data_IF_094875354124
#
_entry.id   IF_094875354124
#
_cell.length_a   1.000
_cell.length_b   1.000
_cell.length_c   1.000
_cell.angle_alpha   90.00
_cell.angle_beta   90.00
_cell.angle_gamma   90.00
#
_symmetry.space_group_name_H-M   'P 1'
#
loop_
_entity.id
_entity.type
_entity.pdbx_description
1 polymer ?
#
# COMPACT_ATOMS: atom_id res chain seq x y z
N UNK A 1 -32.29 57.22 17.61
CA UNK A 1 -30.75 57.11 18.23
C UNK A 1 -31.22 56.22 19.28
N UNK A 2 -30.44 54.74 19.37
CA UNK A 2 -29.92 53.84 20.42
C UNK A 2 -29.54 52.98 19.46
N UNK A 3 -28.78 52.23 18.43
CA UNK A 3 -28.56 51.04 18.75
C UNK A 3 -27.08 51.55 18.05
N UNK A 4 -26.41 51.11 18.92
CA UNK A 4 -24.85 51.04 18.77
C UNK A 4 -23.86 50.51 20.58
N UNK A 5 -24.61 50.19 21.01
CA UNK A 5 -23.83 49.76 22.28
C UNK A 5 -24.09 48.39 22.89
N UNK A 6 -23.97 47.30 21.62
CA UNK A 6 -24.51 45.80 22.25
C UNK A 6 -23.41 45.02 21.62
N UNK A 7 -22.62 45.52 20.96
CA UNK A 7 -21.21 44.78 20.05
C UNK A 7 -20.05 44.55 21.02
N UNK A 8 -19.80 44.94 22.76
CA UNK A 8 -18.66 45.18 22.51
C UNK A 8 -18.54 44.42 23.55
N UNK A 9 -19.59 43.49 23.80
CA UNK A 9 -19.74 42.73 25.47
C UNK A 9 -19.63 41.09 25.17
N UNK A 10 -19.54 41.44 24.06
CA UNK A 10 -19.75 39.56 23.78
C UNK A 10 -18.71 38.69 23.40
N UNK A 11 -17.40 40.34 23.70
CA UNK A 11 -15.95 39.56 23.35
C UNK A 11 -15.38 39.10 24.27
N UNK A 12 -15.85 39.15 25.52
CA UNK A 12 -15.14 39.14 27.00
C UNK A 12 -15.76 37.79 27.79
N UNK A 13 -16.31 37.22 27.67
CA UNK A 13 -16.92 36.44 28.13
C UNK A 13 -16.66 34.90 28.12
N UNK A 14 -15.72 34.38 26.37
CA UNK A 14 -15.37 32.83 25.66
C UNK A 14 -14.48 32.32 26.68
N UNK A 15 -14.11 33.26 27.77
CA UNK A 15 -12.74 32.44 28.77
C UNK A 15 -12.75 31.79 30.13
N UNK A 16 -13.61 31.43 30.15
CA UNK A 16 -13.80 30.66 31.12
C UNK A 16 -14.96 29.52 31.08
N UNK A 17 -14.55 28.34 31.30
CA UNK A 17 -14.87 26.88 31.84
C UNK A 17 -15.01 26.11 30.59
N UNK A 18 -13.19 25.28 30.13
CA UNK A 18 -13.03 24.24 30.48
C UNK A 18 -11.69 23.72 31.12
N UNK A 19 -12.27 23.50 32.77
CA UNK A 19 -11.54 23.29 33.65
C UNK A 19 -12.21 21.99 34.30
N UNK A 20 -12.07 20.78 33.71
CA UNK A 20 -12.03 19.54 34.54
C UNK A 20 -12.01 18.08 33.51
N UNK A 21 -10.66 17.69 33.38
CA UNK A 21 -10.62 16.17 32.60
C UNK A 21 -9.46 16.21 33.70
N UNK A 22 -9.45 14.94 33.85
CA UNK A 22 -8.43 13.96 34.34
C UNK A 22 -6.88 14.62 34.72
N UNK A 23 -6.49 14.47 35.56
CA UNK A 23 -5.64 14.80 35.96
C UNK A 23 -3.92 14.87 35.64
N UNK A 24 -3.89 13.96 34.23
CA UNK A 24 -2.88 13.90 33.70
C UNK A 24 -2.67 15.15 32.71
N UNK A 25 -3.73 15.55 32.19
CA UNK A 25 -3.63 17.20 31.09
C UNK A 25 -3.37 18.21 31.92
N UNK A 26 -2.36 18.43 33.14
CA UNK A 26 -2.04 19.20 33.54
C UNK A 26 -1.04 20.09 32.36
N UNK A 27 -1.03 19.68 31.27
CA UNK A 27 -0.07 20.38 30.26
C UNK A 27 -0.72 21.72 29.58
N UNK A 28 -2.19 21.83 29.89
CA UNK A 28 -3.13 22.71 29.56
C UNK A 28 -3.24 23.78 30.49
N UNK A 29 -2.50 23.66 31.77
CA UNK A 29 -2.76 24.40 32.56
C UNK A 29 -1.45 25.36 32.79
N UNK A 30 -0.45 25.02 31.49
CA UNK A 30 1.04 25.47 31.64
C UNK A 30 1.03 26.19 30.22
N UNK A 31 -0.24 27.39 29.95
CA UNK A 31 -0.05 28.10 29.21
C UNK A 31 0.53 28.84 28.84
N UNK A 32 1.70 29.30 27.98
CA UNK A 32 2.63 30.17 27.55
C UNK A 32 1.78 31.25 27.50
N UNK A 33 1.32 32.05 28.45
CA UNK A 33 0.97 33.57 28.75
C UNK A 33 0.72 34.74 27.10
N UNK A 34 2.37 34.17 26.82
CA UNK A 34 2.43 35.35 25.91
C UNK A 34 2.75 35.34 24.26
N UNK A 35 2.03 33.64 24.06
CA UNK A 35 1.79 33.58 23.23
C UNK A 35 0.30 33.28 22.88
N UNK A 36 -0.35 33.68 21.38
CA UNK A 36 -1.45 33.28 20.90
C UNK A 36 -1.74 32.45 19.61
N UNK A 37 -2.45 31.57 19.69
CA UNK A 37 -2.59 30.56 18.15
C UNK A 37 -3.73 31.02 17.70
N UNK A 38 -3.67 31.08 16.33
CA UNK A 38 -5.53 31.11 15.91
C UNK A 38 -6.00 29.66 15.51
N UNK A 39 -7.21 29.23 15.31
CA UNK A 39 -7.81 28.06 15.00
C UNK A 39 -7.58 27.84 13.58
N UNK A 40 -6.81 26.84 13.59
CA UNK A 40 -6.28 26.35 12.66
C UNK A 40 -7.19 26.05 11.20
N UNK A 41 -6.86 26.51 9.77
CA UNK A 41 -7.48 26.26 8.70
C UNK A 41 -7.44 25.64 8.15
N UNK A 42 -8.11 24.30 7.08
CA UNK A 42 -7.99 23.85 6.61
C UNK A 42 -8.19 23.50 4.65
N UNK A 43 -7.76 23.29 4.10
CA UNK A 43 -7.51 22.98 2.73
C UNK A 43 -7.19 21.56 2.11
N UNK A 44 -8.67 20.99 1.57
CA UNK A 44 -8.38 19.37 0.99
C UNK A 44 -8.05 19.04 -0.31
N UNK A 45 -7.19 18.16 -0.23
CA UNK A 45 -6.27 17.98 -1.24
C UNK A 45 -6.45 16.66 -1.72
N UNK A 46 -6.97 16.30 -2.57
CA UNK A 46 -7.27 14.70 -2.31
C UNK A 46 -7.59 13.79 -1.32
N UNK A 47 -6.35 13.28 -0.78
CA UNK A 47 -6.65 12.80 0.39
C UNK A 47 -5.61 13.12 1.45
N UNK A 48 -4.92 14.76 1.29
CA UNK A 48 -4.77 15.38 1.99
C UNK A 48 -5.34 16.53 2.96
N UNK A 49 -5.06 16.99 3.91
CA UNK A 49 -5.75 18.64 4.24
C UNK A 49 -4.22 19.34 4.80
N UNK A 50 -4.16 20.39 3.35
CA UNK A 50 -3.19 21.43 3.98
C UNK A 50 -3.70 22.28 4.84
N UNK A 51 -3.08 22.25 6.28
CA UNK A 51 -3.40 23.30 7.64
C UNK A 51 -2.74 24.58 7.57
N UNK A 52 -3.32 25.24 7.76
CA UNK A 52 -2.86 26.65 8.69
C UNK A 52 -2.97 27.19 9.57
N UNK A 53 -2.45 27.85 10.27
CA UNK A 53 -2.47 28.67 11.88
C UNK A 53 -1.57 29.92 11.90
N UNK A 54 -1.80 30.63 12.93
CA UNK A 54 -1.00 31.56 12.65
C UNK A 54 -0.62 31.93 14.45
N UNK A 55 0.40 32.87 14.68
CA UNK A 55 1.25 32.97 16.04
C UNK A 55 1.59 34.34 16.23
N UNK A 56 0.40 34.77 16.87
CA UNK A 56 1.07 36.26 17.95
C UNK A 56 1.87 35.93 19.32
N UNK A 57 2.71 37.07 20.02
CA UNK A 57 3.03 37.36 21.03
C UNK A 57 4.77 37.40 21.04
N UNK A 58 5.32 37.03 22.01
CA UNK A 58 6.31 37.11 21.89
C UNK A 58 7.15 35.61 21.77
N UNK A 59 7.21 35.54 20.51
CA UNK A 59 7.97 34.50 19.86
C UNK A 59 9.01 33.71 20.10
N UNK A 60 10.02 34.84 21.00
CA UNK A 60 11.64 34.29 21.38
C UNK A 60 11.59 32.64 21.91
N UNK A 61 10.44 32.63 22.45
CA UNK A 61 10.51 31.63 23.76
C UNK A 61 10.07 30.26 22.45
N UNK A 62 9.39 30.31 21.77
CA UNK A 62 8.60 28.78 21.02
C UNK A 62 9.98 28.60 20.09
N UNK A 63 10.32 26.87 20.80
CA UNK A 63 10.94 26.01 19.95
C UNK A 63 10.73 25.32 18.89
N UNK A 64 9.50 24.93 19.64
CA UNK A 64 8.55 23.86 18.29
C UNK A 64 7.19 24.31 18.12
N UNK A 65 6.50 23.93 16.99
CA UNK A 65 5.21 24.60 16.55
C UNK A 65 4.72 23.57 15.53
N UNK A 66 3.27 22.80 15.47
CA UNK A 66 2.93 22.15 14.27
C UNK A 66 1.39 21.99 14.79
N UNK A 67 0.66 21.03 14.27
CA UNK A 67 -0.70 20.58 14.58
C UNK A 67 -0.81 19.41 15.37
N UNK A 68 -1.40 18.97 16.34
CA UNK A 68 -2.06 17.64 16.43
C UNK A 68 -3.69 17.37 15.93
N UNK A 69 -3.93 15.89 15.59
CA UNK A 69 -5.00 15.86 15.07
C UNK A 69 -5.01 14.32 15.39
N UNK A 70 -6.55 14.30 15.24
CA UNK A 70 -7.50 13.28 15.84
C UNK A 70 -8.57 12.91 14.96
N UNK A 71 -9.25 11.54 15.19
CA UNK A 71 -10.59 11.05 14.83
C UNK A 71 -11.97 10.74 15.93
N UNK A 72 -11.12 10.64 17.25
CA UNK A 72 -11.90 10.39 18.27
C UNK A 72 -12.06 11.19 19.41
N UNK A 73 -10.85 11.98 19.44
CA UNK A 73 -10.65 12.83 20.51
C UNK A 73 -10.78 14.36 19.76
N UNK A 74 -11.80 14.98 20.31
CA UNK A 74 -11.71 16.29 20.24
C UNK A 74 -11.28 17.26 20.68
N UNK A 75 -10.48 17.16 21.01
CA UNK A 75 -9.30 18.42 21.68
C UNK A 75 -7.89 17.43 21.53
N UNK A 76 -7.40 17.31 20.58
CA UNK A 76 -5.99 16.44 20.43
C UNK A 76 -5.05 16.89 21.10
N UNK A 77 -3.83 16.21 21.39
CA UNK A 77 -3.14 17.07 21.86
C UNK A 77 -1.61 16.44 21.28
N UNK A 78 -0.19 16.60 21.89
CA UNK A 78 0.26 16.21 21.18
C UNK A 78 0.80 14.67 21.64
N UNK A 79 -0.20 13.86 22.70
CA UNK A 79 -0.49 12.54 22.76
C UNK A 79 -1.03 11.61 21.58
N UNK A 80 -1.34 12.66 20.67
CA UNK A 80 -1.99 12.32 19.78
C UNK A 80 -1.64 12.47 18.42
N UNK A 81 -2.18 12.21 17.22
CA UNK A 81 -0.75 12.13 16.05
C UNK A 81 -0.63 13.48 15.78
N UNK A 82 0.12 14.12 15.48
CA UNK A 82 1.81 15.35 15.87
C UNK A 82 2.50 15.30 14.14
N UNK A 83 1.80 16.63 13.64
CA UNK A 83 3.10 17.06 12.26
C UNK A 83 3.59 18.10 12.75
N UNK A 84 4.88 18.38 12.65
CA UNK A 84 5.57 19.70 12.79
C UNK A 84 5.44 20.28 11.59
N UNK A 85 5.09 21.88 12.01
CA UNK A 85 4.78 22.73 11.05
C UNK A 85 6.15 23.37 10.48
N UNK A 86 5.96 23.97 9.04
CA UNK A 86 7.29 25.04 8.47
C UNK A 86 7.25 25.63 9.07
N UNK A 87 8.04 27.19 8.47
CA UNK A 87 8.45 28.22 8.96
C UNK A 87 6.97 29.26 9.05
N UNK A 88 5.96 29.23 8.12
CA UNK A 88 4.80 29.87 7.42
C UNK A 88 3.69 29.41 8.73
N UNK A 89 4.22 28.49 9.45
CA UNK A 89 2.96 27.46 10.34
C UNK A 89 1.95 26.58 9.44
N UNK A 90 2.73 26.14 8.58
CA UNK A 90 1.77 25.22 7.62
C UNK A 90 1.92 23.84 7.92
N UNK A 91 1.16 22.99 7.32
CA UNK A 91 1.47 21.21 7.35
C UNK A 91 0.68 20.72 6.32
N UNK A 92 1.06 19.55 6.21
CA UNK A 92 0.08 18.48 5.14
C UNK A 92 -0.34 17.28 5.73
N UNK A 93 -1.40 17.23 6.47
CA UNK A 93 -1.99 15.54 6.92
C UNK A 93 -2.44 15.26 5.88
N UNK A 94 -1.50 13.76 5.93
CA UNK A 94 -1.72 13.26 4.25
C UNK A 94 -1.97 11.66 5.05
N UNK A 95 -2.33 11.08 3.82
CA UNK A 95 -3.33 9.62 4.39
C UNK A 95 -4.40 9.51 5.12
N UNK A 96 -5.07 10.60 5.28
CA UNK A 96 -6.19 10.64 5.80
C UNK A 96 -7.39 9.79 5.03
N UNK A 97 -8.25 9.82 6.17
CA UNK A 97 -9.97 8.71 5.74
C UNK A 97 -10.77 9.95 5.15
N UNK A 98 -11.74 9.81 4.09
CA UNK A 98 -12.02 10.54 3.56
C UNK A 98 -13.59 10.15 4.53
N UNK A 99 -14.48 11.27 4.56
CA UNK A 99 -15.78 11.29 5.18
C UNK A 99 -15.62 11.11 6.34
N UNK A 100 -14.51 11.39 7.01
CA UNK A 100 -14.33 11.35 8.62
C UNK A 100 -13.95 12.50 9.09
N UNK A 101 -14.53 13.19 10.03
CA UNK A 101 -14.06 14.47 10.54
C UNK A 101 -12.88 14.07 11.33
N UNK A 102 -12.03 14.62 10.93
CA UNK A 102 -10.66 15.15 11.53
C UNK A 102 -11.01 16.35 13.15
N UNK A 103 -10.71 16.08 14.20
CA UNK A 103 -10.49 17.40 15.21
C UNK A 103 -8.77 17.94 14.72
N UNK A 104 -8.48 19.15 14.80
CA UNK A 104 -7.28 19.78 14.73
C UNK A 104 -7.29 21.07 15.08
N UNK A 105 -5.54 20.74 15.88
CA UNK A 105 -5.36 21.83 17.21
C UNK A 105 -4.09 22.18 16.33
N UNK A 106 -3.73 23.65 16.32
CA UNK A 106 -2.28 23.99 15.94
C UNK A 106 -1.65 24.06 17.77
N UNK A 107 -0.49 24.04 18.09
CA UNK A 107 0.80 23.60 19.27
C UNK A 107 1.54 24.52 18.97
N UNK A 108 2.09 25.10 20.10
CA UNK A 108 3.49 25.55 19.59
C UNK A 108 4.22 25.27 21.42
N UNK A 109 5.67 24.37 21.78
CA UNK A 109 6.11 24.44 22.38
C UNK A 109 7.11 25.47 22.73
N UNK A 110 7.28 26.06 24.17
CA UNK A 110 8.13 26.86 24.64
C UNK A 110 8.10 27.38 25.82
N UNK A 111 9.19 27.70 26.52
CA UNK A 111 9.19 27.96 27.98
C UNK A 111 9.01 26.67 28.95
N UNK A 112 9.23 25.34 28.62
CA UNK A 112 8.89 24.15 28.92
C UNK A 112 7.31 24.12 29.12
N UNK A 113 6.45 24.25 27.93
CA UNK A 113 5.06 24.19 28.12
C UNK A 113 4.47 24.04 26.44
N UNK A 114 3.62 23.40 26.93
CA UNK A 114 2.44 23.40 25.31
C UNK A 114 1.33 24.36 25.58
N UNK A 115 1.29 25.27 24.45
CA UNK A 115 -0.07 25.84 24.31
C UNK A 115 -0.84 26.16 23.63
N UNK A 116 -2.14 25.67 23.08
CA UNK A 116 -2.81 25.00 21.89
C UNK A 116 -4.09 26.00 21.76
N UNK A 117 -4.57 25.65 19.91
CA UNK A 117 -4.88 26.39 19.53
C UNK A 117 -7.04 26.09 19.92
N UNK A 118 -8.15 26.85 19.72
CA UNK A 118 -9.05 26.09 19.71
C UNK A 118 -9.16 25.27 19.01
N UNK A 119 -9.54 23.84 18.78
CA UNK A 119 -10.14 22.66 17.84
C UNK A 119 -10.73 23.43 16.82
N UNK A 120 -10.00 23.04 15.66
CA UNK A 120 -10.74 22.68 14.17
C UNK A 120 -11.44 21.74 13.68
N UNK A 121 -12.02 21.46 13.55
CA UNK A 121 -12.93 20.26 12.37
C UNK A 121 -12.97 20.24 11.26
N UNK A 122 -12.49 19.05 10.28
CA UNK A 122 -12.42 19.17 8.95
C UNK A 122 -12.71 17.43 8.31
N UNK A 123 -13.05 17.94 7.55
CA UNK A 123 -13.64 16.12 6.24
C UNK A 123 -13.09 16.81 5.12
N UNK A 124 -12.61 15.85 4.89
CA UNK A 124 -12.43 15.54 3.75
C UNK A 124 -13.44 14.91 2.35
N UNK A 125 -14.41 15.91 2.26
CA UNK A 125 -15.27 15.32 1.83
C UNK A 125 -15.14 14.95 0.09
N UNK A 126 -15.56 13.53 -0.35
CA UNK A 126 -15.33 13.66 -1.90
C UNK A 126 -16.47 14.26 -2.18
N UNK A 127 -16.93 15.41 -2.65
CA UNK A 127 -17.71 15.59 -3.42
C UNK A 127 -18.16 15.24 -4.84
N UNK A 128 -18.89 14.26 -4.67
CA UNK A 128 -19.84 13.56 -5.65
C UNK A 128 -18.59 12.83 -6.49
N UNK A 129 -18.31 11.65 -6.26
CA UNK A 129 -17.73 10.55 -6.96
C UNK A 129 -18.80 10.26 -7.88
N UNK A 130 -19.59 10.05 -8.44
CA UNK A 130 -20.65 9.36 -9.08
C UNK A 130 -21.03 10.60 -10.16
N UNK A 131 -20.54 12.24 -9.58
CA UNK A 131 -20.91 13.42 -10.90
C UNK A 131 -19.64 13.35 -11.48
N UNK A 132 -18.33 12.94 -10.85
CA UNK A 132 -16.59 12.48 -10.97
C UNK A 132 -17.03 11.12 -12.49
N UNK A 133 -17.29 10.53 -11.96
CA UNK A 133 -17.67 9.26 -12.83
C UNK A 133 -18.96 9.25 -13.82
N UNK A 134 -19.61 10.59 -13.96
CA UNK A 134 -20.54 10.80 -14.93
C UNK A 134 -20.01 11.65 -15.71
N UNK A 135 -19.02 12.20 -15.60
CA UNK A 135 -18.22 13.06 -16.18
C UNK A 135 -16.90 12.53 -16.83
N UNK A 136 -16.42 11.31 -16.44
CA UNK A 136 -15.58 10.46 -16.82
C UNK A 136 -15.74 10.37 -18.25
N UNK A 137 -14.52 10.98 -19.10
CA UNK A 137 -14.34 10.39 -20.37
C UNK A 137 -13.31 9.59 -20.44
N UNK A 138 -13.43 8.26 -20.68
CA UNK A 138 -12.38 7.54 -21.36
C UNK A 138 -11.55 7.99 -22.22
N UNK A 139 -10.06 8.11 -21.79
CA UNK A 139 -9.16 8.29 -23.20
C UNK A 139 -9.39 7.66 -24.05
N UNK A 140 -9.55 7.48 -25.55
CA UNK A 140 -9.75 7.28 -26.69
C UNK A 140 -8.10 7.01 -26.99
N UNK A 141 -7.46 5.78 -27.40
CA UNK A 141 -6.54 5.07 -27.61
C UNK A 141 -6.53 4.76 -29.12
N UNK A 142 -5.45 5.35 -29.92
CA UNK A 142 -5.38 4.70 -31.10
C UNK A 142 -5.32 3.11 -30.91
N UNK A 143 -5.19 2.56 -30.04
CA UNK A 143 -4.79 1.42 -30.44
C UNK A 143 -6.19 -0.01 -31.14
N UNK A 144 -6.06 -0.21 -31.73
CA UNK A 144 -6.51 -1.19 -32.85
C UNK A 144 -6.53 -2.38 -33.08
N UNK A 145 -6.91 -3.17 -31.35
CA UNK A 145 -6.75 -4.25 -31.63
C UNK A 145 -7.96 -5.54 -31.68
N UNK A 146 -8.59 -4.95 -32.50
CA UNK A 146 -10.09 -5.61 -32.74
C UNK A 146 -9.64 -6.76 -33.95
N UNK A 147 -8.41 -6.60 -34.52
CA UNK A 147 -8.52 -7.65 -36.01
C UNK A 147 -7.55 -8.42 -35.02
N UNK A 148 -7.22 -8.56 -33.93
CA UNK A 148 -5.92 -9.63 -33.98
C UNK A 148 -6.86 -10.16 -32.42
N UNK A 149 -8.42 -9.83 -31.51
CA UNK A 149 -8.56 -10.15 -30.16
C UNK A 149 -9.28 -11.51 -30.41
N UNK A 150 -9.56 -12.00 -31.65
CA UNK A 150 -9.76 -13.64 -31.86
C UNK A 150 -8.72 -14.27 -30.81
N UNK A 151 -9.49 -15.42 -30.22
CA UNK A 151 -8.38 -16.31 -29.13
C UNK A 151 -7.37 -17.33 -30.77
N UNK A 152 -8.13 -16.98 -31.36
CA UNK A 152 -7.39 -17.88 -33.09
C UNK A 152 -6.11 -16.95 -33.49
N UNK A 153 -6.03 -15.86 -32.88
CA UNK A 153 -5.10 -14.76 -33.24
C UNK A 153 -3.89 -14.52 -31.90
N UNK A 154 -4.23 -15.61 -30.88
CA UNK A 154 -3.48 -15.36 -29.55
C UNK A 154 -1.72 -14.91 -29.95
N UNK A 155 -1.26 -15.46 -30.83
CA UNK A 155 0.24 -15.80 -30.94
C UNK A 155 0.68 -14.19 -31.60
N UNK A 156 -0.41 -13.48 -31.95
CA UNK A 156 -0.24 -12.05 -32.13
C UNK A 156 -0.78 -11.39 -31.29
N UNK A 157 -1.04 -11.19 -30.04
CA UNK A 157 -1.12 -10.73 -28.92
C UNK A 157 0.10 -9.91 -27.90
N UNK A 158 1.11 -10.93 -28.01
CA UNK A 158 2.71 -10.64 -27.39
C UNK A 158 2.13 -9.71 -26.49
N UNK A 159 2.39 -8.38 -25.91
CA UNK A 159 2.69 -8.00 -24.57
C UNK A 159 0.97 -7.19 -24.77
N UNK A 160 0.08 -7.63 -25.13
CA UNK A 160 -0.87 -6.83 -25.49
C UNK A 160 -1.61 -7.54 -24.52
N UNK A 161 -1.49 -8.76 -24.01
CA UNK A 161 -1.99 -10.10 -23.14
C UNK A 161 -1.09 -9.77 -21.37
N UNK A 162 -2.23 -8.89 -20.90
CA UNK A 162 -1.71 -8.69 -19.75
C UNK A 162 -2.45 -9.24 -18.54
N UNK A 163 -1.97 -10.15 -17.67
CA UNK A 163 -2.65 -10.75 -16.60
C UNK A 163 -2.38 -10.43 -15.33
N UNK A 164 -3.00 -10.51 -14.22
CA UNK A 164 -2.66 -10.64 -12.84
C UNK A 164 -1.88 -9.02 -12.67
N UNK A 165 -1.85 -7.85 -13.09
CA UNK A 165 -1.20 -6.92 -13.19
C UNK A 165 -1.27 -6.85 -11.18
N UNK A 166 -0.04 -6.51 -11.14
CA UNK A 166 0.44 -5.52 -10.25
C UNK A 166 1.03 -3.87 -10.14
N UNK A 167 0.33 -3.04 -9.47
CA UNK A 167 0.67 -1.97 -10.06
C UNK A 167 1.14 -1.25 -8.46
N UNK A 168 2.56 -0.50 -8.35
CA UNK A 168 2.99 0.15 -7.27
C UNK A 168 3.43 2.07 -7.77
N UNK A 169 2.98 2.74 -7.00
CA UNK A 169 3.41 3.79 -7.00
C UNK A 169 5.39 4.17 -6.30
N UNK A 170 5.67 4.35 -7.17
CA UNK A 170 7.39 5.09 -6.94
C UNK A 170 7.83 6.34 -5.95
N UNK A 171 8.67 6.23 -5.89
CA UNK A 171 9.21 7.55 -5.22
C UNK A 171 9.77 8.54 -6.47
N UNK A 172 9.76 8.08 -7.60
CA UNK A 172 10.26 9.25 -8.69
C UNK A 172 8.70 9.32 -9.29
N UNK A 173 7.55 8.85 -8.36
CA UNK A 173 6.04 9.36 -8.99
C UNK A 173 5.92 8.93 -10.39
N UNK A 174 6.84 7.39 -10.40
CA UNK A 174 6.19 6.63 -11.74
C UNK A 174 4.94 5.65 -10.96
N UNK A 175 4.12 5.01 -11.68
CA UNK A 175 4.02 3.86 -11.34
C UNK A 175 4.51 2.36 -12.23
N UNK A 176 4.37 1.67 -11.70
CA UNK A 176 5.59 0.57 -12.16
C UNK A 176 3.87 -0.93 -12.00
N UNK A 177 4.08 -1.09 -13.25
CA UNK A 177 3.47 -2.29 -13.14
C UNK A 177 4.15 -3.85 -13.85
N UNK A 178 3.92 -4.94 -12.87
CA UNK A 178 4.13 -6.15 -13.28
C UNK A 178 3.14 -7.27 -13.40
N UNK A 179 3.55 -8.42 -14.07
CA UNK A 179 2.62 -9.00 -14.66
C UNK A 179 3.09 -10.56 -14.41
N UNK A 180 1.89 -11.35 -14.94
CA UNK A 180 2.01 -12.95 -15.12
C UNK A 180 2.61 -13.21 -16.62
N UNK A 181 3.66 -13.91 -16.67
CA UNK A 181 4.26 -14.40 -17.92
C UNK A 181 2.82 -15.22 -18.71
N UNK A 182 1.75 -14.16 -19.43
CA UNK A 182 0.25 -14.78 -19.72
C UNK A 182 1.01 -14.31 -21.53
N UNK A 183 1.97 -13.58 -21.39
CA UNK A 183 1.86 -13.16 -23.00
C UNK A 183 2.10 -14.24 -23.96
N UNK A 184 1.49 -14.25 -25.19
CA UNK A 184 2.06 -15.21 -26.42
C UNK A 184 2.91 -14.52 -27.75
N UNK A 185 3.56 -15.24 -28.37
CA UNK A 185 3.98 -15.05 -29.30
C UNK A 185 5.31 -14.87 -28.79
N UNK A 186 6.62 -14.39 -28.86
CA UNK A 186 8.30 -13.85 -28.59
C UNK A 186 8.52 -13.07 -27.66
N UNK A 187 7.40 -12.81 -27.18
CA UNK A 187 7.52 -11.18 -26.26
C UNK A 187 8.25 -11.88 -24.77
N UNK A 188 7.85 -13.20 -24.44
CA UNK A 188 9.04 -13.81 -23.23
C UNK A 188 10.77 -14.06 -24.34
N UNK A 189 10.77 -14.33 -24.95
CA UNK A 189 12.28 -14.87 -25.79
C UNK A 189 13.58 -14.36 -25.58
N UNK A 190 14.19 -14.13 -24.62
CA UNK A 190 15.37 -13.76 -24.05
C UNK A 190 14.94 -12.43 -23.39
N UNK A 191 13.83 -12.40 -22.81
CA UNK A 191 13.81 -11.30 -22.07
C UNK A 191 13.45 -11.30 -20.55
N UNK A 192 13.62 -12.76 -20.21
CA UNK A 192 12.87 -13.11 -18.22
C UNK A 192 11.54 -13.05 -18.40
N UNK A 193 11.40 -13.07 -16.83
CA UNK A 193 9.81 -13.37 -16.39
C UNK A 193 9.13 -12.10 -15.53
N UNK A 194 8.48 -11.93 -15.33
CA UNK A 194 7.44 -10.94 -15.00
C UNK A 194 7.72 -9.84 -15.31
N UNK A 195 6.90 -9.54 -16.88
CA UNK A 195 7.05 -8.12 -17.86
C UNK A 195 7.07 -7.06 -16.76
N UNK A 196 7.60 -5.82 -17.00
CA UNK A 196 7.37 -4.66 -16.02
C UNK A 196 7.13 -3.64 -17.21
N UNK A 197 6.14 -2.71 -16.97
CA UNK A 197 5.96 -1.34 -17.62
C UNK A 197 6.12 -0.14 -16.37
N UNK A 198 6.31 1.02 -16.92
CA UNK A 198 6.45 2.51 -16.34
C UNK A 198 4.72 3.53 -16.57
N UNK A 199 4.44 3.81 -16.10
CA UNK A 199 3.60 5.23 -16.52
C UNK A 199 3.46 6.56 -15.61
N UNK A 200 3.57 7.64 -16.09
CA UNK A 200 2.83 8.89 -15.08
C UNK A 200 1.68 8.57 -15.03
N UNK A 201 0.64 8.22 -15.94
CA UNK A 201 -0.64 8.57 -15.91
C UNK A 201 -1.76 7.35 -16.12
N UNK A 202 -1.23 6.26 -15.88
CA UNK A 202 -1.48 4.87 -15.95
C UNK A 202 -2.50 4.53 -17.14
N UNK A 203 -2.44 5.64 -18.00
CA UNK A 203 -2.82 5.38 -19.73
C UNK A 203 -1.67 5.04 -20.41
N UNK A 204 -0.75 5.67 -20.34
CA UNK A 204 0.63 5.60 -21.49
C UNK A 204 1.60 4.72 -20.79
N UNK A 205 1.83 3.82 -21.35
CA UNK A 205 3.08 2.64 -20.71
C UNK A 205 4.35 2.64 -21.44
N UNK A 206 5.56 2.37 -20.62
CA UNK A 206 6.64 2.21 -21.28
C UNK A 206 6.77 0.95 -21.36
N UNK A 207 7.41 -0.17 -21.68
CA UNK A 207 8.20 -1.35 -21.68
C UNK A 207 9.05 -1.08 -21.25
N UNK A 208 9.27 -2.08 -19.86
CA UNK A 208 11.07 -1.88 -19.28
C UNK A 208 11.45 -3.38 -19.30
N UNK A 209 10.96 -4.25 -19.97
CA UNK A 209 11.69 -5.93 -19.86
C UNK A 209 11.12 -6.80 -18.65
N UNK A 210 11.53 -7.83 -18.69
CA UNK A 210 11.69 -8.50 -17.49
C UNK A 210 12.33 -8.57 -16.45
N UNK A 211 11.79 -9.01 -15.14
CA UNK A 211 12.62 -8.16 -13.71
C UNK A 211 13.07 -9.86 -13.58
N UNK A 212 13.03 -10.81 -13.96
CA UNK A 212 13.03 -11.80 -13.59
C UNK A 212 13.97 -12.89 -14.54
N UNK A 213 15.55 -12.96 -14.54
CA UNK A 213 16.40 -13.29 -16.02
C UNK A 213 15.89 -14.67 -16.08
N UNK A 214 16.02 -15.12 -15.03
CA UNK A 214 15.66 -16.86 -15.30
C UNK A 214 15.21 -17.44 -13.86
N UNK A 215 14.75 -18.92 -13.88
CA UNK A 215 14.00 -19.39 -12.69
C UNK A 215 15.12 -19.34 -11.62
N UNK A 216 14.29 -19.02 -10.46
CA UNK A 216 15.57 -18.92 -9.38
C UNK A 216 16.36 -19.96 -9.14
N UNK A 217 17.58 -20.34 -8.62
CA UNK A 217 18.15 -21.33 -8.46
C UNK A 217 18.01 -22.08 -7.23
N UNK A 218 17.00 -21.77 -6.11
CA UNK A 218 16.43 -22.34 -5.34
C UNK A 218 15.45 -23.63 -5.98
N UNK A 219 14.52 -23.11 -7.13
CA UNK A 219 13.35 -23.59 -7.16
C UNK A 219 13.58 -25.29 -7.04
N UNK A 220 14.74 -25.93 -7.82
CA UNK A 220 14.84 -27.07 -8.50
C UNK A 220 15.47 -28.01 -7.48
N UNK A 221 16.31 -27.57 -6.70
CA UNK A 221 16.50 -27.78 -5.09
C UNK A 221 15.67 -27.99 -4.22
N UNK A 222 14.64 -27.12 -4.10
CA UNK A 222 13.89 -27.14 -3.27
C UNK A 222 12.61 -28.14 -3.63
N UNK A 223 12.11 -28.11 -4.56
CA UNK A 223 11.17 -29.28 -5.44
C UNK A 223 11.64 -30.37 -5.25
N UNK A 224 12.69 -30.91 -5.52
CA UNK A 224 13.27 -32.13 -5.53
C UNK A 224 13.53 -32.19 -3.93
N UNK A 225 13.69 -31.62 -3.00
CA UNK A 225 13.93 -32.11 -1.13
C UNK A 225 12.68 -32.80 -1.05
N UNK A 226 11.43 -31.56 -1.48
CA UNK A 226 10.21 -31.97 -1.30
C UNK A 226 9.71 -33.53 -1.87
N UNK A 227 9.68 -33.62 -3.28
CA UNK A 227 9.49 -34.69 -4.04
C UNK A 227 10.41 -35.97 -3.44
N UNK A 228 11.75 -36.38 -3.20
CA UNK A 228 12.11 -37.21 -2.31
C UNK A 228 11.57 -37.36 -1.07
N UNK A 229 11.02 -36.19 -0.32
CA UNK A 229 10.42 -36.61 1.25
C UNK A 229 8.78 -37.44 0.64
N UNK A 230 8.60 -37.20 -0.59
CA UNK A 230 7.09 -37.96 -0.68
C UNK A 230 7.28 -39.12 -1.70
N UNK A 231 8.93 -39.38 -1.65
CA UNK A 231 9.02 -41.03 -2.55
C UNK A 231 9.01 -40.73 -3.39
N UNK A 232 9.37 -39.19 -4.39
CA UNK A 232 8.95 -38.89 -6.07
C UNK A 232 10.53 -39.08 -6.69
N UNK A 233 10.78 -39.64 -8.02
CA UNK A 233 11.93 -39.17 -8.57
C UNK A 233 12.64 -37.23 -8.63
N UNK A 234 13.56 -37.10 -8.79
CA UNK A 234 13.82 -36.05 -9.09
C UNK A 234 13.17 -35.38 -10.14
N UNK A 235 12.28 -33.96 -9.96
CA UNK A 235 12.18 -33.52 -11.48
C UNK A 235 13.40 -33.42 -12.50
N UNK A 236 12.66 -33.43 -14.01
CA UNK A 236 13.84 -32.87 -15.36
C UNK A 236 12.86 -31.66 -15.93
N UNK A 237 11.91 -31.27 -15.02
CA UNK A 237 11.15 -29.88 -15.59
C UNK A 237 12.45 -28.84 -16.18
N UNK A 238 12.46 -28.53 -17.76
CA UNK A 238 13.48 -26.98 -18.15
C UNK A 238 12.40 -26.04 -17.47
N UNK A 239 13.06 -24.63 -17.36
CA UNK A 239 13.41 -23.54 -16.83
C UNK A 239 11.21 -22.72 -17.77
N UNK A 240 11.84 -23.53 -18.92
CA UNK A 240 10.40 -22.97 -20.33
C UNK A 240 9.11 -23.60 -19.56
N UNK A 241 9.14 -25.25 -18.57
CA UNK A 241 7.91 -25.58 -18.36
C UNK A 241 7.28 -25.09 -17.33
N UNK A 242 8.18 -23.87 -16.38
CA UNK A 242 7.14 -23.65 -15.18
C UNK A 242 7.18 -22.73 -15.43
N UNK A 243 5.52 -21.96 -14.83
CA UNK A 243 4.48 -20.63 -14.95
C UNK A 243 5.06 -19.92 -13.89
N UNK A 244 5.21 -18.55 -14.73
CA UNK A 244 5.80 -17.42 -13.56
C UNK A 244 4.67 -16.44 -13.48
N UNK A 245 3.81 -16.23 -12.29
CA UNK A 245 2.34 -16.19 -12.54
C UNK A 245 2.13 -15.40 -10.95
N UNK A 246 0.97 -14.01 -11.11
CA UNK A 246 0.72 -13.54 -10.40
C UNK A 246 1.61 -12.55 -9.13
N UNK A 247 2.52 -11.86 -10.12
CA UNK A 247 3.21 -11.20 -9.11
C UNK A 247 2.27 -9.76 -8.16
N UNK A 248 2.87 -10.08 -6.48
CA UNK A 248 2.01 -9.10 -6.19
C UNK A 248 3.20 -7.87 -5.58
N UNK A 249 3.34 -6.77 -5.98
CA UNK A 249 4.53 -5.33 -5.56
C UNK A 249 3.68 -4.70 -4.64
N UNK A 250 4.69 -4.55 -3.42
CA UNK A 250 4.49 -3.33 -2.97
C UNK A 250 5.58 -2.22 -2.52
N UNK A 251 5.42 -1.31 -1.89
CA UNK A 251 6.15 -0.49 -1.27
C UNK A 251 6.22 -0.81 -0.02
N UNK A 252 7.08 -1.02 0.66
CA UNK A 252 7.29 -1.52 2.30
C UNK A 252 7.75 -0.34 2.96
N UNK A 253 8.40 0.58 2.31
CA UNK A 253 9.01 1.98 3.12
C UNK A 253 10.15 2.74 1.92
N UNK A 254 10.64 3.94 1.99
CA UNK A 254 11.45 4.29 1.37
C UNK A 254 12.60 3.57 1.18
N UNK A 255 12.91 3.63 -0.66
CA UNK A 255 14.18 2.47 -0.77
C UNK A 255 13.81 0.96 -0.79
N UNK A 256 12.92 0.59 -0.19
CA UNK A 256 12.54 -0.97 -0.25
C UNK A 256 11.02 -1.07 -1.24
N UNK A 257 11.24 -2.10 -2.32
CA UNK A 257 9.88 -2.39 -2.73
C UNK A 257 10.33 -3.95 -2.34
N UNK A 258 9.09 -4.67 -2.31
CA UNK A 258 8.83 -5.94 -2.39
C UNK A 258 7.70 -6.81 -3.27
N UNK A 259 8.30 -7.80 -4.30
CA UNK A 259 7.24 -8.47 -4.80
C UNK A 259 7.60 -9.89 -4.78
N UNK A 260 6.34 -10.31 -4.08
CA UNK A 260 5.79 -11.67 -3.72
C UNK A 260 5.05 -12.16 -5.23
N UNK A 261 6.08 -13.81 -5.64
CA UNK A 261 5.67 -14.02 -7.29
C UNK A 261 5.11 -15.56 -6.90
N UNK A 262 4.46 -15.98 -8.11
CA UNK A 262 4.41 -17.69 -7.86
C UNK A 262 5.03 -18.62 -8.89
N UNK A 263 5.78 -19.24 -8.46
CA UNK A 263 6.31 -20.53 -9.33
C UNK A 263 5.90 -21.90 -9.68
N UNK A 264 4.63 -21.84 -10.60
CA UNK A 264 3.98 -22.99 -11.03
C UNK A 264 4.75 -24.02 -11.81
N UNK A 265 4.85 -25.31 -10.61
CA UNK A 265 5.84 -26.32 -11.13
C UNK A 265 4.65 -26.89 -12.26
N UNK A 266 5.19 -27.93 -13.69
CA UNK A 266 4.27 -28.67 -14.47
C UNK A 266 4.79 -30.13 -14.15
N UNK A 267 3.40 -30.18 -14.43
CA UNK A 267 3.23 -31.63 -14.77
C UNK A 267 2.05 -32.17 -12.98
N UNK A 268 2.09 -33.40 -13.47
CA UNK A 268 1.25 -34.02 -12.27
C UNK A 268 1.36 -35.12 -11.79
N UNK A 269 1.13 -35.42 -10.27
CA UNK A 269 1.47 -36.31 -9.39
C UNK A 269 0.76 -37.33 -9.68
N UNK A 270 -0.08 -37.95 -9.94
CA UNK A 270 -1.32 -38.66 -10.23
C UNK A 270 -1.59 -39.50 -11.94
N UNK A 271 -0.65 -38.68 -12.61
CA UNK A 271 -0.69 -38.99 -14.20
C UNK A 271 -1.71 -38.43 -15.08
N UNK A 272 -2.60 -37.46 -14.51
CA UNK A 272 -3.64 -36.75 -15.08
C UNK A 272 -3.56 -35.71 -16.37
N UNK A 273 -4.63 -35.71 -16.86
CA UNK A 273 -4.16 -35.21 -18.25
C UNK A 273 -5.81 -34.64 -18.26
N UNK A 274 -5.49 -33.39 -18.98
CA UNK A 274 -6.61 -32.54 -19.24
C UNK A 274 -6.88 -31.11 -18.42
N UNK A 275 -8.25 -30.38 -18.61
CA UNK A 275 -8.21 -29.09 -17.76
C UNK A 275 -8.33 -29.08 -16.12
N UNK A 276 -8.50 -30.49 -15.49
CA UNK A 276 -8.62 -30.55 -14.03
C UNK A 276 -6.72 -30.93 -13.04
N UNK A 277 -5.80 -30.83 -14.13
CA UNK A 277 -4.71 -31.35 -13.89
C UNK A 277 -3.33 -30.64 -14.49
N UNK A 278 -2.88 -29.24 -13.87
CA UNK A 278 -2.46 -28.33 -14.48
C UNK A 278 -1.37 -28.12 -13.81
N UNK A 279 -1.18 -28.72 -12.53
CA UNK A 279 0.38 -28.05 -11.67
C UNK A 279 0.47 -29.52 -10.63
N UNK A 280 1.57 -29.84 -10.37
CA UNK A 280 2.37 -30.48 -9.85
C UNK A 280 2.14 -30.01 -8.02
N UNK A 281 2.72 -28.44 -7.80
CA UNK A 281 2.44 -27.89 -6.78
C UNK A 281 2.78 -26.39 -7.37
N UNK A 282 3.00 -25.26 -6.63
CA UNK A 282 3.62 -23.95 -6.73
C UNK A 282 4.05 -23.03 -5.30
N UNK A 283 5.29 -22.56 -5.62
CA UNK A 283 5.67 -21.98 -4.88
C UNK A 283 6.19 -20.58 -4.83
N UNK A 284 5.46 -19.84 -3.39
CA UNK A 284 5.61 -18.43 -3.47
C UNK A 284 7.17 -18.31 -3.10
N UNK A 285 7.55 -16.91 -3.82
CA UNK A 285 9.12 -16.74 -4.03
C UNK A 285 8.98 -15.12 -3.60
N UNK A 286 9.98 -14.18 -3.16
CA UNK A 286 10.45 -12.82 -3.45
C UNK A 286 11.30 -12.56 -3.45
N UNK A 287 10.96 -11.26 -4.42
CA UNK A 287 12.36 -10.27 -4.64
C UNK A 287 12.12 -9.12 -3.91
N UNK A 288 13.21 -8.09 -3.80
CA UNK A 288 12.88 -6.86 -3.27
C UNK A 288 14.40 -6.29 -4.42
N UNK A 289 13.92 -4.75 -4.16
CA UNK A 289 14.68 -3.42 -5.12
C UNK A 289 14.21 -2.51 -4.33
N UNK A 290 15.68 -1.68 -4.81
CA UNK A 290 15.39 -0.34 -3.83
C UNK A 290 14.83 0.91 -4.81
N UNK A 291 14.57 0.42 -6.22
CA UNK A 291 14.12 1.55 -7.03
C UNK A 291 13.78 0.84 -8.44
N UNK A 292 12.75 0.70 -8.26
CA UNK A 292 11.80 -0.16 -9.51
C UNK A 292 12.20 0.42 -10.77
N UNK A 293 12.54 1.66 -11.19
CA UNK A 293 13.24 2.46 -12.00
C UNK A 293 14.18 1.36 -12.54
N UNK A 294 15.12 0.78 -11.85
CA UNK A 294 16.18 -0.26 -12.13
C UNK A 294 15.75 -1.56 -11.88
N UNK A 295 14.88 -1.57 -13.29
CA UNK A 295 14.11 -2.95 -13.43
C UNK A 295 15.07 -4.20 -13.61
N UNK A 296 16.56 -4.36 -13.94
CA UNK A 296 17.14 -5.27 -13.71
C UNK A 296 17.87 -5.57 -12.21
N UNK A 297 17.45 -4.72 -11.24
CA UNK A 297 18.09 -4.54 -9.91
C UNK A 297 17.08 -5.41 -8.82
N UNK A 298 16.21 -6.11 -9.09
CA UNK A 298 15.57 -7.06 -8.84
C UNK A 298 16.34 -8.34 -8.03
N UNK A 299 15.91 -8.43 -6.68
CA UNK A 299 17.32 -9.50 -6.07
C UNK A 299 16.29 -10.18 -6.23
N UNK A 300 16.37 -11.80 -6.15
CA UNK A 300 15.62 -12.94 -5.36
C UNK A 300 16.10 -13.43 -4.32
N UNK A 301 14.70 -13.54 -3.01
CA UNK A 301 15.56 -13.33 -1.66
C UNK A 301 15.17 -14.95 -1.21
N UNK A 302 14.27 -15.46 -2.16
CA UNK A 302 14.54 -17.23 -1.93
C UNK A 302 12.82 -17.71 -1.94
N UNK A 303 12.71 -18.48 -1.66
CA UNK A 303 11.67 -19.24 -0.67
C UNK A 303 10.83 -18.68 0.43
N UNK A 304 9.15 -18.16 0.30
CA UNK A 304 9.03 -18.05 1.37
C UNK A 304 7.71 -18.95 1.41
N UNK A 305 6.65 -19.79 0.94
CA UNK A 305 5.71 -21.03 1.23
C UNK A 305 5.48 -21.73 -0.24
N UNK A 306 5.49 -22.95 -0.30
CA UNK A 306 4.74 -23.93 -1.21
C UNK A 306 3.03 -24.39 -0.17
N UNK A 307 2.40 -24.12 -1.08
CA UNK A 307 0.99 -25.38 -0.88
C UNK A 307 0.87 -26.18 0.58
N UNK A 308 0.23 -25.18 0.97
CA UNK A 308 -0.45 -25.80 2.34
C UNK A 308 -0.89 -27.12 2.95
N UNK A 309 -1.16 -27.49 2.37
CA UNK A 309 -1.32 -29.11 2.04
C UNK A 309 0.21 -30.11 2.17
N UNK A 310 1.45 -29.46 1.87
CA UNK A 310 2.68 -30.09 2.48
C UNK A 310 3.19 -30.29 3.54
N UNK A 311 2.64 -28.43 4.45
CA UNK A 311 3.15 -28.29 5.37
C UNK A 311 2.40 -29.49 6.66
N UNK A 312 3.10 -30.40 7.36
CA UNK A 312 2.61 -31.07 8.52
C UNK A 312 1.66 -32.36 7.51
N UNK A 313 1.11 -32.48 6.47
CA UNK A 313 0.74 -33.64 5.86
C UNK A 313 1.70 -34.87 5.98
N UNK A 314 1.30 -35.81 5.92
CA UNK A 314 1.72 -37.30 6.17
C UNK A 314 1.89 -37.62 4.82
N UNK A 315 3.82 -37.38 4.00
CA UNK A 315 3.84 -37.73 2.73
C UNK A 315 3.53 -39.57 2.74
N UNK A 316 3.06 -39.91 3.69
CA UNK A 316 2.95 -41.22 3.35
C UNK A 316 1.11 -41.70 2.19
N UNK A 317 0.60 -40.84 2.45
CA UNK A 317 -0.62 -40.49 1.54
C UNK A 317 -0.27 -41.04 0.23
N UNK A 318 -1.26 -42.26 0.17
CA UNK A 318 -0.93 -42.99 -1.59
C UNK A 318 -1.23 -41.67 -2.46
N UNK A 319 -0.65 -41.98 -3.52
CA UNK A 319 -0.56 -41.42 -5.01
C UNK A 319 -2.05 -41.16 -5.28
N UNK A 320 -2.70 -41.92 -5.11
CA UNK A 320 -4.11 -42.24 -5.60
C UNK A 320 -4.80 -41.17 -5.12
N UNK A 321 -5.05 -40.65 -3.69
CA UNK A 321 -4.97 -39.98 -2.80
C UNK A 321 -4.66 -38.49 -3.21
N UNK A 322 -3.36 -37.72 -3.71
CA UNK A 322 -2.91 -36.84 -3.52
C UNK A 322 -3.90 -35.79 -4.19
N UNK A 323 -4.74 -36.44 -5.60
CA UNK A 323 -5.36 -35.35 -5.65
C UNK A 323 -6.36 -34.62 -4.58
N UNK A 324 -6.81 -35.12 -3.82
CA UNK A 324 -7.60 -34.88 -3.03
C UNK A 324 -6.72 -34.31 -1.75
N UNK A 325 -5.62 -34.09 -1.48
CA UNK A 325 -4.94 -33.95 -0.65
C UNK A 325 -3.93 -32.49 -0.97
N UNK A 326 -2.75 -32.54 -2.22
CA UNK A 326 -2.16 -32.14 -2.61
C UNK A 326 -2.70 -31.37 -3.78
N UNK A 327 -3.71 -31.17 -4.62
CA UNK A 327 -3.60 -30.48 -5.61
C UNK A 327 -4.32 -29.84 -5.72
N UNK A 328 -5.95 -29.84 -4.50
CA UNK A 328 -6.63 -28.67 -4.54
C UNK A 328 -6.10 -27.02 -4.31
N UNK A 329 -5.12 -26.44 -3.35
CA UNK A 329 -4.41 -25.28 -3.49
C UNK A 329 -3.35 -25.56 -3.33
N UNK A 330 -3.17 -24.89 -4.71
CA UNK A 330 -1.88 -24.17 -5.08
C UNK A 330 -1.44 -22.84 -4.20
N UNK A 331 -0.20 -22.66 -3.81
CA UNK A 331 -0.26 -21.46 -3.57
C UNK A 331 0.59 -20.68 -4.67
N UNK A 332 -0.40 -20.32 -4.97
CA UNK A 332 -1.03 -18.96 -6.10
C UNK A 332 -1.17 -17.42 -5.56
N UNK A 333 -1.04 -16.84 -6.24
CA UNK A 333 -2.13 -15.34 -5.97
C UNK A 333 -1.49 -14.97 -4.86
N UNK A 334 -0.02 -14.27 -4.31
CA UNK A 334 0.17 -13.89 -3.49
C UNK A 334 -0.05 -12.55 -2.88
N UNK A 335 -0.07 -12.27 -1.79
CA UNK A 335 -1.20 -10.74 -1.00
C UNK A 335 -0.35 -10.35 -0.07
N UNK A 336 0.43 -9.13 -0.22
CA UNK A 336 0.96 -8.76 0.91
C UNK A 336 -0.20 -7.30 1.42
N UNK A 337 -0.16 -7.97 3.01
CA UNK A 337 -0.85 -7.38 3.85
C UNK A 337 -0.15 -6.67 5.08
N UNK A 338 -0.04 -5.81 5.07
CA UNK A 338 1.12 -5.05 6.07
C UNK A 338 -0.06 -4.44 7.21
N UNK A 339 0.23 -5.64 8.16
CA UNK A 339 -0.67 -5.08 9.66
C UNK A 339 -0.29 -4.11 10.62
N UNK A 340 0.62 -3.47 10.25
CA UNK A 340 0.66 -2.32 11.23
C UNK A 340 0.63 -1.18 10.75
N UNK A 341 -0.72 -1.08 9.57
CA UNK A 341 -1.51 -0.33 9.21
C UNK A 341 -2.78 -0.37 9.37
N UNK A 342 -3.31 -1.59 9.27
CA UNK A 342 -4.31 -2.34 9.82
C UNK A 342 -4.61 -1.85 11.13
N UNK A 343 -6.01 -1.62 11.89
CA UNK A 343 -6.32 -1.14 13.24
C UNK A 343 -5.56 -2.23 14.50
N UNK A 344 -5.10 -2.05 15.43
CA UNK A 344 -4.45 -2.91 16.21
C UNK A 344 -5.33 -4.03 16.67
N UNK A 345 -4.88 -4.86 16.32
CA UNK A 345 -5.62 -6.53 16.99
C UNK A 345 -5.95 -6.12 18.50
N UNK A 346 -7.42 -6.76 18.56
CA UNK A 346 -7.62 -6.05 20.38
C UNK A 346 -7.29 -6.64 21.02
N UNK A 347 -6.20 -7.24 20.98
CA UNK A 347 -4.73 -8.70 21.76
C UNK A 347 -4.02 -7.42 21.70
N UNK A 348 -3.60 -6.31 20.75
CA UNK A 348 -2.13 -5.67 20.90
C UNK A 348 -2.85 -4.23 21.98
N UNK A 349 -3.92 -4.04 22.39
CA UNK A 349 -4.62 -3.33 23.53
C UNK A 349 -4.41 -3.56 24.70
N UNK A 350 -3.95 -4.72 25.14
CA UNK A 350 -3.75 -5.34 26.48
C UNK A 350 -2.60 -5.32 27.00
N UNK A 351 -1.37 -4.94 26.25
CA UNK A 351 -0.16 -4.89 26.63
C UNK A 351 0.86 -3.90 26.82
N UNK A 352 -0.26 -2.68 27.11
CA UNK A 352 0.72 -1.66 28.02
C UNK A 352 0.61 -1.42 29.35
#
# INVERSE_FOLDING_TARGET
MKKTTFFLLSLLTVFVFTACSDGLDNIEYNRNSDVVLTTPEATATGTSLNVKSSITGNLSSVVKRGFCYSVNVSNPTIKDKVIEADENFSATLSGLKINTPYYIRAYVYGNSRYTYSETFTSTIEITDLNEQLKNYVAPEYEDNYAGIASWSNRTQWNLANVHDPSVVLAEDGYYYMYQTDASYGNAHTGHGHFHARRSKDLVNWEYLGGTMPKLPDWVMPKLNEIRKAMGLTASTAAESDFGYWAPSVQKVRNGLYRMYYSIVVPGYLDGGTGATAWSERAFIGLMENSNPANNSDWVDKGYVVTNASDKGLNFNIPSTQYANCYYKWNAIDPSYICLLYTSPSPRDRTRS
#
